data_IF_273881460107
#
_entry.id   IF_273881460107
#
_cell.length_a   1.000
_cell.length_b   1.000
_cell.length_c   1.000
_cell.angle_alpha   90.00
_cell.angle_beta   90.00
_cell.angle_gamma   90.00
#
_symmetry.space_group_name_H-M   'P 1'
#
loop_
_entity.id
_entity.type
_entity.pdbx_description
1 polymer ?
#
# COMPACT_ATOMS: atom_id res chain seq x y z
N UNK A 1 -9.08 25.52 -3.26
CA UNK A 1 -7.84 24.46 -3.82
C UNK A 1 -7.90 22.98 -3.26
N UNK A 2 -7.85 22.62 -4.66
CA UNK A 2 -7.86 20.94 -4.49
C UNK A 2 -6.22 20.49 -3.84
N UNK A 3 -6.93 20.66 -2.92
CA UNK A 3 -4.93 20.39 -1.76
C UNK A 3 -5.28 18.53 -1.96
N UNK A 4 -4.44 18.20 -3.24
CA UNK A 4 -4.06 16.84 -3.34
C UNK A 4 -3.34 15.61 -2.41
N UNK A 5 -4.10 15.05 -1.93
CA UNK A 5 -3.53 14.01 -0.54
C UNK A 5 -1.81 13.91 -1.02
N UNK A 6 -1.09 14.17 0.08
CA UNK A 6 0.49 14.10 0.38
C UNK A 6 1.10 12.77 -0.15
N UNK A 7 0.25 11.81 0.01
CA UNK A 7 0.68 10.18 -0.04
C UNK A 7 -0.74 9.74 -1.20
N UNK A 8 0.32 9.02 -2.25
CA UNK A 8 -0.02 8.46 -3.77
C UNK A 8 0.20 6.97 -3.71
N UNK A 9 -0.42 5.80 -3.31
CA UNK A 9 -0.38 4.49 -3.29
C UNK A 9 -1.06 4.00 -4.96
N UNK A 10 0.04 3.94 -5.59
CA UNK A 10 -0.84 3.22 -7.11
C UNK A 10 -1.34 1.72 -6.61
N UNK A 11 -1.76 1.51 -8.27
CA UNK A 11 -2.16 0.21 -8.09
C UNK A 11 -0.83 -1.00 -8.09
N UNK A 12 -1.57 -1.99 -7.10
CA UNK A 12 -0.83 -3.47 -7.25
C UNK A 12 -0.32 -3.46 -8.31
N UNK A 13 0.58 -3.89 -8.63
CA UNK A 13 1.64 -4.62 -9.82
C UNK A 13 1.82 -5.99 -10.17
N UNK A 14 2.18 -6.23 -10.85
CA UNK A 14 2.37 -7.70 -10.92
C UNK A 14 3.02 -8.68 -10.15
N UNK A 15 4.24 -7.99 -9.39
CA UNK A 15 5.07 -8.23 -8.69
C UNK A 15 4.59 -8.63 -6.97
N UNK A 16 3.55 -7.59 -6.82
CA UNK A 16 2.56 -7.54 -5.64
C UNK A 16 2.94 -6.57 -4.76
N UNK A 17 3.68 -5.61 -5.50
CA UNK A 17 4.09 -4.35 -4.48
C UNK A 17 3.19 -3.09 -5.29
N UNK A 18 3.26 -2.30 -4.26
CA UNK A 18 3.17 -0.77 -4.93
C UNK A 18 3.29 0.50 -4.59
N UNK A 19 3.58 1.38 -6.21
CA UNK A 19 4.57 2.14 -5.91
C UNK A 19 3.84 3.29 -4.93
N UNK A 20 4.57 3.60 -4.02
CA UNK A 20 4.19 4.95 -3.16
C UNK A 20 4.99 6.39 -4.19
N UNK A 21 4.41 7.50 -3.61
CA UNK A 21 4.89 9.15 -4.20
C UNK A 21 4.34 9.66 -3.03
N UNK A 22 5.36 10.15 -2.47
CA UNK A 22 4.87 11.15 -1.59
C UNK A 22 5.51 12.84 -1.82
N UNK A 23 4.34 13.52 -1.93
CA UNK A 23 4.56 14.59 -2.51
C UNK A 23 4.66 14.77 -4.21
N UNK A 24 4.52 14.17 -5.10
CA UNK A 24 4.50 13.91 -5.89
C UNK A 24 6.01 13.24 -6.40
N UNK A 25 6.82 12.89 -5.34
CA UNK A 25 7.96 12.32 -5.60
C UNK A 25 8.07 10.93 -5.33
N UNK A 26 8.20 9.65 -6.44
CA UNK A 26 8.82 8.40 -5.86
C UNK A 26 9.36 8.26 -4.73
N UNK A 27 9.39 7.91 -3.79
CA UNK A 27 9.68 7.45 -2.37
C UNK A 27 10.33 5.42 -2.35
N UNK A 28 9.47 5.09 -2.72
CA UNK A 28 9.53 3.69 -3.12
C UNK A 28 8.60 2.70 -3.46
N UNK A 29 8.71 1.00 -3.18
CA UNK A 29 7.80 0.12 -3.55
C UNK A 29 7.31 -0.38 -2.15
N UNK A 30 6.26 -0.48 -1.71
CA UNK A 30 5.48 -1.20 -0.39
C UNK A 30 5.15 -2.46 -0.97
N UNK A 31 5.17 -2.98 0.12
CA UNK A 31 4.58 -4.88 -0.31
C UNK A 31 3.84 -5.08 1.15
N UNK A 32 3.31 -4.05 1.65
CA UNK A 32 2.72 -4.14 2.87
C UNK A 32 1.90 -3.14 3.11
N UNK A 33 0.58 -3.00 3.90
CA UNK A 33 0.26 -1.42 5.19
C UNK A 33 1.15 -1.19 5.85
N UNK A 34 2.01 -1.83 6.14
CA UNK A 34 3.26 -1.63 7.41
C UNK A 34 4.39 -0.57 6.47
N UNK A 35 4.34 -1.18 5.44
CA UNK A 35 5.32 -0.49 4.57
C UNK A 35 5.46 0.61 3.84
N UNK A 36 3.68 1.06 3.42
CA UNK A 36 3.57 1.96 3.56
C UNK A 36 3.30 3.12 4.66
N UNK A 37 3.32 3.01 5.64
CA UNK A 37 2.89 3.51 7.11
C UNK A 37 4.16 3.58 7.41
N UNK A 38 5.71 3.14 7.38
CA UNK A 38 7.33 3.52 7.36
C UNK A 38 7.38 4.34 6.16
N UNK A 39 7.48 4.50 4.80
CA UNK A 39 7.54 5.21 3.93
C UNK A 39 6.97 6.91 4.83
N UNK A 40 5.75 6.60 4.71
CA UNK A 40 4.79 8.11 5.84
C UNK A 40 5.71 8.41 7.02
N UNK A 41 6.22 7.40 7.51
CA UNK A 41 6.30 8.28 8.97
C UNK A 41 7.98 8.43 8.43
N UNK A 42 8.80 7.85 7.97
CA UNK A 42 10.23 8.48 7.45
C UNK A 42 9.94 9.66 6.38
N UNK A 43 9.03 10.00 5.86
CA UNK A 43 8.85 11.16 5.45
C UNK A 43 8.22 12.61 6.32
N UNK A 44 7.99 12.07 7.33
CA UNK A 44 7.35 13.14 8.38
C UNK A 44 6.40 13.32 8.78
N UNK A 45 5.05 12.52 8.10
CA UNK A 45 4.03 12.89 8.11
C UNK A 45 3.31 11.79 8.83
N UNK A 46 2.23 12.01 9.46
CA UNK A 46 1.50 11.18 10.42
C UNK A 46 1.11 9.68 10.09
N UNK A 47 2.00 8.61 10.49
CA UNK A 47 1.90 7.37 9.84
C UNK A 47 1.26 6.37 11.54
N UNK A 48 0.14 6.94 11.64
CA UNK A 48 -0.68 5.86 12.67
C UNK A 48 -2.04 5.14 12.03
N UNK A 49 -2.32 4.12 12.78
CA UNK A 49 -3.11 3.05 12.06
C UNK A 49 -4.32 3.85 11.72
N UNK A 50 -4.87 4.85 12.16
CA UNK A 50 -6.11 5.65 11.76
C UNK A 50 -5.63 6.55 10.02
N UNK A 51 -4.63 6.94 10.00
CA UNK A 51 -3.94 7.61 8.64
C UNK A 51 -3.97 6.83 7.69
N UNK A 52 -4.67 5.68 7.74
CA UNK A 52 -4.78 4.50 6.40
C UNK A 52 -6.06 5.20 6.03
N UNK A 53 -6.98 5.52 6.57
CA UNK A 53 -8.31 5.78 5.76
C UNK A 53 -8.84 7.00 5.97
N UNK A 54 -7.46 8.15 6.11
CA UNK A 54 -7.74 9.63 6.17
C UNK A 54 -7.70 9.61 4.34
N UNK A 55 -8.67 10.38 3.83
CA UNK A 55 -8.60 10.47 2.32
C UNK A 55 -7.67 12.18 2.25
N UNK A 56 -7.52 12.81 3.09
CA UNK A 56 -6.90 13.94 3.14
C UNK A 56 -5.52 13.82 3.30
N UNK A 57 -4.88 12.44 3.76
CA UNK A 57 -3.60 11.88 3.86
C UNK A 57 -3.07 10.98 2.48
N UNK A 58 -3.48 9.90 2.48
CA UNK A 58 -3.46 9.15 1.67
C UNK A 58 -4.82 8.69 0.54
N UNK A 59 -4.03 8.69 -0.76
CA UNK A 59 -5.07 8.50 -1.98
C UNK A 59 -4.49 6.99 -2.08
N UNK A 60 -5.37 6.19 -2.27
CA UNK A 60 -5.38 4.34 -2.79
C UNK A 60 -5.60 4.32 -3.75
N UNK A 61 -5.17 3.89 -4.66
CA UNK A 61 -5.13 3.68 -6.23
C UNK A 61 -5.69 2.07 -6.71
N UNK A 62 -6.40 1.85 -7.72
CA UNK A 62 -6.88 0.52 -7.57
C UNK A 62 -6.74 -0.75 -6.82
N UNK A 63 -7.50 0.08 -5.57
CA UNK A 63 -7.89 -1.07 -4.33
C UNK A 63 -7.29 -0.40 -3.12
N UNK A 64 -8.26 -0.27 -1.81
CA UNK A 64 -7.94 0.47 -0.38
C UNK A 64 -6.59 -0.35 0.25
N UNK A 65 -6.38 -0.10 1.00
CA UNK A 65 -5.42 -0.49 2.11
C UNK A 65 -4.62 -1.41 2.24
N UNK A 66 -6.19 -2.61 2.05
CA UNK A 66 -6.19 -3.94 2.42
C UNK A 66 -5.51 -4.73 1.15
N UNK A 67 -5.73 -4.39 -0.03
CA UNK A 67 -6.01 -4.83 -1.70
C UNK A 67 -4.61 -4.75 -2.03
N UNK A 68 -3.95 -5.89 -1.53
CA UNK A 68 -2.85 -6.30 -2.37
C UNK A 68 -2.54 -7.47 -2.96
N UNK A 69 -1.85 -7.81 -4.81
CA UNK A 69 -2.40 -8.66 -4.76
C UNK A 69 -2.17 -10.13 -4.37
N UNK A 70 -3.23 -10.84 -4.21
CA UNK A 70 -3.34 -12.20 -3.55
C UNK A 70 -2.70 -13.04 -4.05
N UNK A 71 -1.84 -13.36 -4.39
CA UNK A 71 -1.39 -14.70 -4.39
C UNK A 71 -1.86 -15.62 -2.38
N UNK A 72 -3.44 -15.49 -2.07
CA UNK A 72 -4.10 -16.35 -1.29
C UNK A 72 -3.35 -17.72 -1.32
N UNK A 73 -1.90 -17.95 -2.16
CA UNK A 73 -1.19 -19.57 -2.03
C UNK A 73 -1.40 -20.32 -0.79
N UNK A 74 -2.95 -20.36 -0.16
CA UNK A 74 -2.97 -21.36 1.11
C UNK A 74 -4.07 -22.34 0.36
N UNK A 75 -3.86 -22.90 -1.04
CA UNK A 75 -4.87 -23.83 -1.95
C UNK A 75 -3.74 -24.37 -3.02
N UNK A 76 -2.71 -25.34 -3.08
CA UNK A 76 -3.11 -26.96 -2.67
C UNK A 76 -2.09 -27.49 -1.84
N UNK A 77 -1.83 -27.72 -0.99
CA UNK A 77 -1.09 -28.34 -0.59
C UNK A 77 -1.42 -29.75 -0.10
N UNK A 78 -2.52 -30.63 -0.26
CA UNK A 78 -2.77 -31.90 -0.06
C UNK A 78 -2.63 -33.09 -1.57
N UNK A 79 -1.78 -33.11 -1.49
CA UNK A 79 -1.48 -34.70 -2.48
C UNK A 79 -1.17 -35.51 -1.56
N UNK A 80 -1.98 -35.88 -0.50
CA UNK A 80 -1.47 -36.95 -0.15
C UNK A 80 -1.39 -38.07 -1.36
N UNK A 81 -0.12 -38.45 -1.39
CA UNK A 81 0.37 -39.53 -2.48
C UNK A 81 -0.25 -40.76 -1.34
N UNK A 82 -0.92 -41.58 -2.27
CA UNK A 82 -1.71 -43.45 -1.16
C UNK A 82 -0.55 -44.15 -2.13
#
# INVERSE_FOLDING_TARGET
>A
MSTRPPVVVQPPASDGGRQVTIRGEPTGTAYSLFDVMDLVHRAGLPGEDRAVDDPDLIEWRGGGPYDWNGTDTSDTSDTANG
#
